data_IF_268703030542
#
_entry.id   IF_268703030542
#
_cell.length_a   1.000
_cell.length_b   1.000
_cell.length_c   1.000
_cell.angle_alpha   90.00
_cell.angle_beta   90.00
_cell.angle_gamma   90.00
#
_symmetry.space_group_name_H-M   'P 1'
#
loop_
_entity.id
_entity.type
_entity.pdbx_description
1 polymer ?
#
# COMPACT_ATOMS: atom_id res chain seq x y z
N UNK A 1 -5.93 9.85 35.38
CA UNK A 1 -5.84 10.17 34.67
C UNK A 1 -5.34 10.56 33.43
N UNK A 2 -5.35 9.84 32.22
CA UNK A 2 -4.47 10.72 31.29
C UNK A 2 -4.84 12.61 31.29
N UNK A 3 -4.08 13.02 31.04
CA UNK A 3 -4.56 14.37 30.67
C UNK A 3 -5.40 14.83 29.52
N UNK A 4 -6.76 14.56 29.39
CA UNK A 4 -8.09 14.59 28.72
C UNK A 4 -8.26 15.79 27.53
N UNK A 5 -7.23 16.91 28.42
CA UNK A 5 -7.04 18.30 27.59
C UNK A 5 -5.57 18.91 26.79
N UNK A 6 -4.84 17.72 26.36
CA UNK A 6 -3.88 17.94 25.91
C UNK A 6 -4.54 17.11 24.59
N UNK A 7 -4.92 17.77 23.40
CA UNK A 7 -5.53 16.68 22.04
C UNK A 7 -3.66 16.31 21.42
N UNK A 8 -2.71 16.84 21.44
CA UNK A 8 -1.76 16.47 20.48
C UNK A 8 -1.08 15.23 21.44
N UNK A 9 -1.04 15.33 22.69
CA UNK A 9 -0.33 13.91 23.30
C UNK A 9 -1.06 12.75 23.48
N UNK A 10 -2.73 13.20 23.36
CA UNK A 10 -3.71 11.92 23.18
C UNK A 10 -3.45 11.42 21.67
N UNK A 11 -2.81 12.29 20.60
CA UNK A 11 -2.96 12.05 19.52
C UNK A 11 -1.51 11.15 19.30
N UNK A 12 -0.35 11.27 20.21
CA UNK A 12 0.58 11.23 20.03
C UNK A 12 0.63 9.22 20.59
N UNK A 13 0.16 9.33 22.05
CA UNK A 13 -0.19 8.04 22.26
C UNK A 13 -0.87 6.83 21.34
N UNK A 14 -2.03 7.44 20.98
CA UNK A 14 -2.65 6.82 20.08
C UNK A 14 -1.45 6.28 19.26
N UNK A 15 -0.95 7.15 18.10
CA UNK A 15 0.28 6.97 17.12
C UNK A 15 1.04 5.60 17.46
N UNK A 16 1.51 5.42 18.51
CA UNK A 16 2.73 4.84 19.26
C UNK A 16 1.70 3.60 19.73
N UNK A 17 0.74 3.65 19.87
CA UNK A 17 0.07 2.40 20.61
C UNK A 17 -0.25 1.48 19.24
N UNK A 18 -0.67 2.11 18.00
CA UNK A 18 -0.70 1.74 16.55
C UNK A 18 0.09 1.32 16.00
N UNK A 19 1.09 1.90 16.12
CA UNK A 19 2.80 1.30 15.37
C UNK A 19 3.25 0.46 16.23
N UNK A 20 3.03 -0.13 17.59
CA UNK A 20 3.39 -1.16 18.42
C UNK A 20 2.80 -2.58 17.97
N UNK A 21 1.30 -2.10 17.94
CA UNK A 21 0.44 -3.25 17.38
C UNK A 21 0.80 -3.89 15.85
N UNK A 22 1.12 -2.60 15.08
CA UNK A 22 1.57 -2.93 13.56
C UNK A 22 3.21 -3.53 13.81
N UNK A 23 3.84 -3.69 14.27
CA UNK A 23 4.91 -4.15 14.43
C UNK A 23 5.06 -5.19 15.25
N UNK A 24 4.39 -5.64 15.85
CA UNK A 24 4.08 -7.20 16.32
C UNK A 24 3.51 -7.97 15.40
N UNK A 25 2.51 -7.43 14.35
CA UNK A 25 1.80 -8.00 13.25
C UNK A 25 2.53 -8.86 11.94
N UNK A 26 3.53 -7.75 12.16
CA UNK A 26 4.71 -7.97 11.14
C UNK A 26 5.93 -9.29 11.98
N UNK A 27 6.23 -9.38 13.19
CA UNK A 27 7.13 -9.63 13.59
C UNK A 27 6.37 -11.51 13.98
N UNK A 28 4.98 -11.62 14.26
CA UNK A 28 4.22 -12.60 14.33
C UNK A 28 3.14 -12.49 13.70
N UNK A 29 3.48 -13.12 12.32
CA UNK A 29 2.50 -13.89 11.17
C UNK A 29 1.82 -14.81 11.93
N UNK A 30 0.37 -14.49 11.58
CA UNK A 30 -0.74 -15.74 11.92
C UNK A 30 0.05 -16.68 10.91
N UNK A 31 0.28 -18.31 11.80
CA UNK A 31 1.07 -19.37 11.04
C UNK A 31 -0.41 -20.31 10.30
N UNK A 32 -1.69 -19.96 10.53
CA UNK A 32 -2.89 -20.65 9.83
C UNK A 32 -3.10 -20.12 8.62
N UNK A 33 -2.87 -18.52 8.31
CA UNK A 33 -3.17 -18.01 7.12
C UNK A 33 -1.84 -18.22 5.70
N UNK A 34 -2.48 -17.99 4.58
CA UNK A 34 -1.92 -17.77 3.65
C UNK A 34 -1.23 -16.60 3.90
N UNK A 35 0.22 -16.13 3.58
CA UNK A 35 0.73 -15.54 2.85
C UNK A 35 1.51 -14.80 1.68
N UNK A 36 1.17 -13.66 1.03
CA UNK A 36 1.46 -13.57 -0.21
C UNK A 36 1.62 -11.63 0.13
N UNK A 37 2.72 -11.13 -0.19
CA UNK A 37 3.10 -9.76 -0.34
C UNK A 37 2.73 -9.29 -1.63
N UNK A 38 2.20 -8.11 -1.62
CA UNK A 38 1.16 -7.15 -2.73
C UNK A 38 1.34 -5.74 -2.60
N UNK A 39 1.97 -4.76 -3.99
CA UNK A 39 1.84 -3.82 -3.90
C UNK A 39 1.48 -3.20 -4.98
N UNK A 40 0.47 -2.19 -4.66
CA UNK A 40 -0.30 -1.12 -5.72
C UNK A 40 0.41 -0.14 -6.86
N UNK A 41 0.73 -0.08 -7.94
CA UNK A 41 1.66 0.86 -8.41
C UNK A 41 0.55 1.72 -9.90
N UNK A 42 0.15 2.58 -9.77
CA UNK A 42 -0.33 3.07 -11.19
C UNK A 42 0.37 4.03 -11.96
N UNK A 43 0.11 3.51 -13.42
CA UNK A 43 0.83 4.54 -13.97
C UNK A 43 -0.04 5.71 -14.70
N UNK A 44 0.54 6.81 -15.25
CA UNK A 44 -0.41 7.33 -16.10
C UNK A 44 -0.02 8.03 -17.34
N UNK A 45 -1.09 8.24 -18.04
CA UNK A 45 -1.04 7.93 -19.03
C UNK A 45 -2.26 9.37 -19.83
N UNK A 46 -1.58 10.19 -21.16
CA UNK A 46 -1.64 11.35 -21.45
C UNK A 46 -2.42 10.40 -22.70
N UNK A 47 -4.06 10.48 -22.79
CA UNK A 47 -4.37 10.39 -24.21
C UNK A 47 -4.84 11.18 -25.30
N UNK A 48 -4.58 11.14 -26.08
CA UNK A 48 -4.99 12.59 -27.10
C UNK A 48 -6.54 11.82 -28.04
N UNK A 49 -7.56 12.84 -28.36
CA UNK A 49 -8.16 12.49 -29.29
C UNK A 49 -8.26 13.50 -30.80
N UNK A 50 -8.87 12.29 -32.12
CA UNK A 50 -9.03 13.18 -32.98
C UNK A 50 -10.26 12.90 -33.26
N UNK A 51 -11.50 14.07 -33.50
CA UNK A 51 -13.04 14.25 -34.37
C UNK A 51 -12.69 13.93 -35.39
N UNK A 52 -13.47 12.78 -35.97
CA UNK A 52 -13.95 12.82 -37.40
C UNK A 52 -15.33 13.40 -37.53
N UNK A 53 -15.76 14.19 -38.05
CA UNK A 53 -16.82 14.92 -38.56
C UNK A 53 -18.20 14.16 -39.91
N UNK A 54 -17.40 13.33 -40.18
CA UNK A 54 -18.20 12.81 -41.34
C UNK A 54 -18.70 11.27 -40.61
N UNK A 55 -18.43 10.63 -39.66
CA UNK A 55 -18.53 9.73 -38.89
C UNK A 55 -19.35 10.04 -37.44
N UNK A 56 -19.26 10.99 -36.93
CA UNK A 56 -19.46 11.98 -35.76
C UNK A 56 -18.37 11.25 -34.55
N UNK A 57 -17.71 11.04 -34.16
CA UNK A 57 -16.80 10.10 -33.70
C UNK A 57 -15.71 11.08 -33.11
N UNK A 58 -14.98 10.22 -31.59
CA UNK A 58 -13.74 10.66 -31.14
C UNK A 58 -12.67 9.53 -31.40
N UNK A 59 -12.20 9.54 -31.79
CA UNK A 59 -11.42 8.04 -32.11
C UNK A 59 -9.65 8.55 -31.50
N UNK A 60 -9.09 7.72 -30.62
CA UNK A 60 -7.99 7.60 -30.08
C UNK A 60 -7.00 8.20 -31.07
N UNK A 61 -6.42 9.28 -31.22
CA UNK A 61 -5.42 9.69 -31.73
C UNK A 61 -3.78 8.79 -31.47
N UNK A 62 -3.36 8.95 -30.07
CA UNK A 62 -2.34 8.44 -29.21
C UNK A 62 -2.78 8.41 -27.84
N UNK A 63 -1.71 7.23 -27.21
CA UNK A 63 -1.64 7.42 -25.87
C UNK A 63 -0.23 7.26 -25.44
N UNK A 64 0.20 7.97 -24.71
CA UNK A 64 1.72 8.24 -24.10
C UNK A 64 1.57 8.02 -22.59
N UNK A 65 2.87 6.81 -21.89
CA UNK A 65 2.69 6.77 -20.79
C UNK A 65 3.72 8.27 -20.34
N UNK A 66 3.26 8.79 -19.10
CA UNK A 66 3.86 9.98 -18.51
C UNK A 66 4.16 10.20 -17.47
N UNK A 67 4.32 9.00 -17.21
CA UNK A 67 4.61 8.63 -15.70
C UNK A 67 5.56 7.16 -15.65
N UNK A 68 6.35 6.98 -14.98
CA UNK A 68 7.39 5.52 -15.30
C UNK A 68 6.14 4.49 -14.10
N UNK A 69 6.35 3.08 -14.58
CA UNK A 69 6.12 2.58 -13.12
C UNK A 69 7.32 1.93 -12.53
N UNK A 70 7.12 2.59 -10.88
CA UNK A 70 7.98 2.16 -9.74
C UNK A 70 6.86 1.57 -9.17
N UNK A 71 8.14 0.94 -8.24
CA UNK A 71 7.78 -0.44 -7.34
C UNK A 71 6.97 1.09 -5.35
N UNK A 72 6.07 0.25 -5.56
CA UNK A 72 5.33 0.94 -4.19
C UNK A 72 6.16 1.15 -2.88
N UNK A 73 6.43 1.88 -2.43
CA UNK A 73 6.91 1.92 -1.11
C UNK A 73 6.20 1.49 0.26
N UNK A 74 4.75 1.13 0.19
CA UNK A 74 4.15 0.35 1.17
C UNK A 74 3.52 -0.58 0.32
N UNK A 75 3.95 -1.79 1.40
CA UNK A 75 3.20 -3.15 0.64
C UNK A 75 2.34 -3.67 1.82
N UNK A 76 1.27 -4.64 1.51
CA UNK A 76 0.28 -5.54 2.12
C UNK A 76 0.81 -7.06 2.26
N UNK A 77 -0.02 -7.89 3.26
CA UNK A 77 0.16 -9.48 3.26
C UNK A 77 -1.09 -9.79 2.56
N UNK A 78 -1.34 -10.28 2.54
CA UNK A 78 -2.86 -11.71 2.61
C UNK A 78 -3.38 -11.85 3.60
N UNK A 79 -2.57 -11.90 4.41
CA UNK A 79 -2.88 -12.09 5.97
C UNK A 79 -3.52 -10.78 6.43
N UNK A 80 -3.47 -9.99 6.20
CA UNK A 80 -4.48 -8.47 6.46
C UNK A 80 -3.47 -7.40 6.79
N UNK A 81 -2.16 -8.05 7.28
CA UNK A 81 -0.93 -6.36 7.23
C UNK A 81 -0.60 -5.65 6.59
N UNK A 82 -0.57 -4.50 6.73
CA UNK A 82 -0.86 -3.45 5.29
C UNK A 82 0.32 -2.28 6.05
N UNK A 83 0.83 -1.44 4.87
CA UNK A 83 1.46 -0.60 5.07
C UNK A 83 2.93 -0.80 5.48
N UNK A 84 3.61 -2.19 5.60
CA UNK A 84 5.19 -2.44 5.54
C UNK A 84 5.73 -1.69 4.31
N UNK A 85 6.89 -1.60 4.86
CA UNK A 85 8.41 -1.07 3.85
C UNK A 85 8.68 -2.40 3.24
N UNK A 86 8.81 -2.43 2.31
CA UNK A 86 9.58 -3.48 1.48
C UNK A 86 10.50 -4.81 2.29
N UNK A 87 11.66 -3.79 3.19
CA UNK A 87 12.51 -4.25 4.30
C UNK A 87 11.41 -5.28 5.46
N UNK A 88 10.49 -4.36 6.07
CA UNK A 88 9.03 -5.08 6.95
C UNK A 88 8.34 -6.01 6.59
N UNK A 89 8.46 -5.90 4.84
CA UNK A 89 7.37 -7.29 4.71
C UNK A 89 8.48 -8.33 4.09
N UNK A 90 9.76 -7.84 3.85
CA UNK A 90 10.38 -9.52 3.80
C UNK A 90 10.88 -9.87 5.05
N UNK A 91 10.64 -9.32 6.54
CA UNK A 91 11.20 -9.99 7.81
C UNK A 91 9.65 -10.43 8.26
N UNK A 92 8.42 -10.07 7.95
CA UNK A 92 7.23 -10.10 7.72
C UNK A 92 7.11 -11.52 7.30
N UNK A 93 7.32 -12.00 5.95
CA UNK A 93 7.83 -13.28 5.21
C UNK A 93 8.72 -14.07 5.53
N UNK A 94 9.87 -13.90 6.86
CA UNK A 94 10.66 -14.48 7.19
C UNK A 94 10.41 -15.82 8.45
N UNK A 95 9.74 -14.52 9.05
CA UNK A 95 8.98 -14.91 10.16
C UNK A 95 7.39 -15.83 10.13
N UNK A 96 6.81 -15.68 8.81
CA UNK A 96 5.60 -16.51 8.56
C UNK A 96 6.34 -17.87 8.19
N UNK A 97 7.42 -17.81 7.15
CA UNK A 97 8.20 -19.31 6.65
C UNK A 97 8.64 -20.33 8.49
N UNK A 98 8.80 -19.45 9.35
CA UNK A 98 10.15 -19.97 10.48
C UNK A 98 8.78 -20.36 11.23
N UNK A 99 8.21 -20.19 11.57
CA UNK A 99 6.15 -20.38 11.93
C UNK A 99 5.90 -21.52 11.63
N UNK A 100 6.05 -22.22 10.12
CA UNK A 100 5.25 -23.48 9.66
C UNK A 100 6.02 -24.65 9.61
#
# INVERSE_FOLDING_TARGET
MPDDSDPEANLEQWKSAMQEEHAEAIANPDPDESHQIEGVAQVTYRVTFDYDADEDVLDRASAEEVDDLTDPELLSCACGVRGMTPEEAREHMAAAVEQK
#
